data_IF_103012691639
#
_entry.id   IF_103012691639
#
_cell.length_a   1.000
_cell.length_b   1.000
_cell.length_c   1.000
_cell.angle_alpha   90.00
_cell.angle_beta   90.00
_cell.angle_gamma   90.00
#
_symmetry.space_group_name_H-M   'P 1'
#
loop_
_entity.id
_entity.type
_entity.pdbx_description
1 polymer ?
#
# COMPACT_ATOMS: atom_id res chain seq x y z
N UNK A 1 16.73 -12.58 -4.91
CA UNK A 1 16.50 -11.35 -5.27
C UNK A 1 15.09 -11.83 -5.74
N UNK A 2 14.76 -12.90 -6.38
CA UNK A 2 13.32 -13.04 -6.95
C UNK A 2 12.53 -13.15 -5.66
N UNK A 3 12.76 -13.90 -4.57
CA UNK A 3 11.60 -13.71 -3.23
C UNK A 3 11.41 -12.68 -2.79
N UNK A 4 12.35 -11.99 -2.67
CA UNK A 4 12.16 -10.35 -2.41
C UNK A 4 11.38 -9.56 -2.88
N UNK A 5 11.77 -10.06 -4.40
CA UNK A 5 10.91 -9.01 -5.42
C UNK A 5 9.35 -9.67 -4.90
N UNK A 6 9.09 -10.73 -5.12
CA UNK A 6 7.83 -11.21 -5.03
C UNK A 6 7.08 -11.05 -3.96
N UNK A 7 7.98 -10.82 -2.37
CA UNK A 7 7.29 -10.14 -1.53
C UNK A 7 6.54 -8.58 -1.74
N UNK A 8 7.59 -8.14 -1.82
CA UNK A 8 7.25 -6.65 -2.72
C UNK A 8 5.88 -6.45 -3.16
N UNK A 9 6.06 -7.67 -4.12
CA UNK A 9 4.74 -7.66 -5.15
C UNK A 9 3.09 -8.35 -4.25
N UNK A 10 3.39 -9.10 -3.84
CA UNK A 10 2.66 -9.83 -3.00
C UNK A 10 2.17 -8.51 -1.58
N UNK A 11 2.92 -8.06 -1.26
CA UNK A 11 2.39 -7.28 -0.10
C UNK A 11 1.81 -5.72 -0.51
N UNK A 12 2.66 -5.37 -1.33
CA UNK A 12 1.69 -4.11 -2.11
C UNK A 12 0.45 -4.64 -2.95
N UNK A 13 0.37 -5.18 -3.12
CA UNK A 13 -0.94 -5.94 -4.26
C UNK A 13 -2.05 -6.03 -3.14
N UNK A 14 -1.84 -7.31 -1.81
CA UNK A 14 -2.64 -6.86 -0.88
C UNK A 14 -2.98 -5.81 -0.66
N UNK A 15 -2.14 -4.97 -0.42
CA UNK A 15 -2.35 -3.19 0.69
C UNK A 15 -3.22 -2.70 -0.54
N UNK A 16 -3.22 -2.64 -1.73
CA UNK A 16 -3.71 -1.87 -2.89
C UNK A 16 -5.30 -2.65 -2.13
N UNK A 17 -5.48 -3.79 -2.36
CA UNK A 17 -6.75 -4.24 -2.57
C UNK A 17 -7.34 -4.20 -1.10
N UNK A 18 -7.17 -4.35 0.06
CA UNK A 18 -7.84 -3.62 1.25
C UNK A 18 -7.67 -2.06 1.10
N UNK A 19 -6.79 -1.50 0.68
CA UNK A 19 -7.47 -0.24 0.73
C UNK A 19 -8.61 0.09 -0.25
N UNK A 20 -8.79 -0.54 -1.49
CA UNK A 20 -9.86 -0.23 -2.58
C UNK A 20 -11.46 -0.77 -1.53
N UNK A 21 -11.15 -2.03 -1.18
CA UNK A 21 -12.39 -2.47 -0.45
C UNK A 21 -12.63 -1.49 0.72
N UNK A 22 -11.61 -1.11 1.81
CA UNK A 22 -12.60 0.07 2.62
C UNK A 22 -13.01 1.24 1.67
N UNK A 23 -12.68 1.56 0.45
CA UNK A 23 -12.84 2.46 -0.17
C UNK A 23 -14.72 2.21 -0.46
N UNK A 24 -14.68 0.97 -0.31
CA UNK A 24 -16.23 0.38 -0.82
C UNK A 24 -16.72 0.30 0.51
N UNK A 25 -16.26 0.14 1.47
CA UNK A 25 -17.21 -0.23 2.71
C UNK A 25 -17.57 1.38 2.85
N UNK A 26 -16.46 2.35 2.91
CA UNK A 26 -17.20 3.69 3.01
C UNK A 26 -18.06 3.80 1.96
N UNK A 27 -18.12 3.76 1.17
CA UNK A 27 -19.20 4.59 0.24
C UNK A 27 -20.58 3.89 0.88
N UNK A 28 -20.52 2.55 1.28
CA UNK A 28 -21.93 1.59 1.51
C UNK A 28 -22.16 2.65 3.31
N UNK A 29 -21.33 3.78 3.86
CA UNK A 29 -21.11 4.34 4.71
C UNK A 29 -20.72 3.02 6.06
N UNK A 30 -20.36 2.09 5.68
CA UNK A 30 -19.86 1.07 6.76
C UNK A 30 -18.57 1.40 6.88
N UNK A 31 -18.31 2.67 8.00
CA UNK A 31 -17.09 3.18 7.79
C UNK A 31 -16.41 2.40 9.34
N UNK A 32 -16.99 1.82 10.04
CA UNK A 32 -15.87 0.56 11.23
C UNK A 32 -15.58 -0.35 9.97
N UNK A 33 -15.78 -0.74 8.94
CA UNK A 33 -15.27 -1.84 8.48
C UNK A 33 -14.51 -1.08 7.30
N UNK A 34 -14.33 -0.07 6.81
CA UNK A 34 -13.85 0.86 6.45
C UNK A 34 -12.91 0.77 7.15
N UNK A 35 -12.28 1.41 8.12
CA UNK A 35 -11.14 1.54 8.68
C UNK A 35 -10.49 0.29 9.42
N UNK A 36 -11.48 -0.70 9.26
CA UNK A 36 -10.71 -2.32 9.61
C UNK A 36 -9.69 -2.34 8.49
N UNK A 37 -10.20 -2.72 6.88
CA UNK A 37 -9.28 -2.85 5.69
C UNK A 37 -8.50 -1.93 5.97
N UNK A 38 -8.61 -0.64 6.25
CA UNK A 38 -7.91 0.38 5.97
C UNK A 38 -6.43 0.39 6.76
N UNK A 39 -6.89 -0.63 7.73
CA UNK A 39 -5.91 -0.61 9.10
C UNK A 39 -4.82 -1.97 8.56
N UNK A 40 -5.59 -2.76 7.78
CA UNK A 40 -4.76 -4.37 6.79
C UNK A 40 -4.12 -3.41 6.10
N UNK A 41 -4.68 -2.58 5.00
CA UNK A 41 -3.56 -1.61 4.11
C UNK A 41 -2.34 -1.43 4.57
N UNK A 42 -2.79 -0.63 5.74
CA UNK A 42 -1.33 0.13 6.49
C UNK A 42 -0.07 -1.09 6.79
N UNK A 43 -0.65 -2.18 7.49
CA UNK A 43 0.45 -3.29 7.83
C UNK A 43 0.63 -3.96 6.72
N UNK A 44 -0.22 -4.27 5.94
CA UNK A 44 0.95 -4.92 4.29
C UNK A 44 1.81 -3.83 3.78
N UNK A 45 1.52 -2.38 3.39
CA UNK A 45 2.53 -1.50 2.86
C UNK A 45 3.82 -1.34 3.65
N UNK A 46 3.81 -1.06 5.40
CA UNK A 46 4.80 -1.44 6.07
C UNK A 46 5.42 -2.64 5.95
N UNK A 47 5.18 -4.15 5.90
CA UNK A 47 5.74 -5.06 5.07
C UNK A 47 6.74 -4.99 3.50
N UNK A 48 6.03 -4.10 2.61
CA UNK A 48 6.86 -4.12 1.70
C UNK A 48 7.62 -2.82 1.67
N UNK A 49 7.40 -1.76 2.39
CA UNK A 49 8.24 -0.30 2.39
C UNK A 49 9.69 -1.14 3.58
N UNK A 50 9.63 -1.77 4.68
CA UNK A 50 10.24 -2.51 5.20
C UNK A 50 11.44 -3.25 3.81
N UNK A 51 11.54 -3.72 3.55
CA UNK A 51 11.93 -4.60 2.17
C UNK A 51 12.20 -3.82 1.61
N UNK A 52 11.70 -2.59 0.74
CA UNK A 52 12.27 -1.94 -0.07
C UNK A 52 13.16 -0.57 0.80
N UNK A 53 13.42 -0.38 1.91
CA UNK A 53 14.14 0.43 2.83
C UNK A 53 15.78 -0.61 2.84
N UNK A 54 15.66 -1.39 3.25
CA UNK A 54 16.48 -2.57 3.33
C UNK A 54 17.34 -2.55 2.04
N UNK A 55 16.72 -2.59 0.70
CA UNK A 55 16.78 -2.75 -0.65
C UNK A 55 18.17 -1.19 -0.65
N UNK A 56 17.17 -0.18 -0.44
CA UNK A 56 17.65 1.12 -0.30
C UNK A 56 19.41 1.16 0.02
N UNK A 57 19.23 0.63 1.47
CA UNK A 57 19.88 0.85 2.49
C UNK A 57 21.60 -0.07 2.06
N UNK A 58 21.11 -1.03 1.78
CA UNK A 58 21.97 -1.83 0.96
C UNK A 58 22.75 -1.42 -0.05
N UNK A 59 22.12 -0.37 -0.86
CA UNK A 59 22.79 0.48 -2.25
C UNK A 59 23.60 1.43 -1.71
N UNK A 60 22.92 1.86 -0.83
CA UNK A 60 23.61 3.25 -0.17
C UNK A 60 25.12 2.93 0.80
N UNK A 61 25.02 1.51 1.01
CA UNK A 61 26.42 1.05 1.33
C UNK A 61 27.00 0.68 0.74
N UNK A 62 26.78 0.60 -0.62
CA UNK A 62 28.01 0.19 -1.98
C UNK A 62 27.76 -1.30 -1.86
N UNK A 63 26.63 -1.87 -1.82
CA UNK A 63 26.29 -3.41 -2.17
C UNK A 63 25.49 -2.94 -3.31
N UNK A 64 25.97 -3.07 -4.63
CA UNK A 64 25.50 -3.03 -5.75
C UNK A 64 24.35 -4.13 -6.29
N UNK A 65 23.14 -3.92 -6.25
CA UNK A 65 21.92 -4.59 -6.58
C UNK A 65 21.94 -4.79 -7.93
N UNK A 66 21.50 -6.04 -8.90
CA UNK A 66 21.21 -6.73 -9.59
C UNK A 66 19.67 -5.44 -10.21
N UNK A 67 19.59 -5.03 -11.47
CA UNK A 67 18.86 -4.11 -11.89
C UNK A 67 17.53 -5.14 -12.51
N UNK A 68 16.59 -5.17 -12.35
CA UNK A 68 15.69 -6.21 -12.92
C UNK A 68 14.46 -5.51 -13.19
N UNK A 69 13.95 -5.97 -14.66
CA UNK A 69 12.80 -5.66 -14.96
C UNK A 69 11.99 -5.58 -13.84
N UNK A 70 11.39 -6.98 -13.01
CA UNK A 70 11.13 -7.62 -12.14
C UNK A 70 11.11 -6.15 -11.16
N UNK A 71 12.17 -6.71 -10.36
CA UNK A 71 12.62 -5.28 -9.31
C UNK A 71 11.83 -4.14 -9.93
N UNK A 72 11.70 -3.57 -10.96
CA UNK A 72 11.18 -2.09 -11.40
C UNK A 72 10.11 -2.46 -11.03
N UNK A 73 9.06 -3.17 -11.52
CA UNK A 73 8.01 -3.68 -11.17
C UNK A 73 7.18 -3.63 -10.14
N UNK A 74 8.31 -4.39 -9.07
CA UNK A 74 8.23 -4.84 -7.58
C UNK A 74 7.30 -2.52 -7.17
N UNK A 75 8.47 -2.09 -7.29
CA UNK A 75 8.93 -0.40 -6.79
C UNK A 75 7.50 -0.38 -7.45
N UNK A 76 7.51 0.20 -8.45
CA UNK A 76 5.88 0.20 -9.21
C UNK A 76 4.50 0.00 -8.62
N UNK A 77 4.56 -1.25 -8.08
CA UNK A 77 3.41 -1.53 -7.10
C UNK A 77 3.36 -1.07 -6.09
N UNK A 78 4.68 -1.21 -4.76
CA UNK A 78 4.86 -0.44 -3.88
C UNK A 78 4.29 0.79 -3.99
N UNK A 79 4.68 2.08 -4.69
CA UNK A 79 4.66 3.44 -4.87
C UNK A 79 3.12 3.13 -5.43
N UNK A 80 2.74 2.94 -6.08
CA UNK A 80 1.11 3.14 -6.55
C UNK A 80 -0.01 2.56 -5.57
N UNK A 81 0.44 1.79 -4.63
CA UNK A 81 0.10 1.10 -3.77
C UNK A 81 -0.19 2.12 -2.71
N UNK A 82 1.09 2.68 -2.22
CA UNK A 82 0.78 3.81 -1.13
C UNK A 82 0.20 4.85 -1.91
N UNK A 83 0.12 5.34 -2.91
CA UNK A 83 0.00 6.25 -3.08
C UNK A 83 -1.92 6.05 -3.57
N UNK A 84 -1.99 4.70 -3.78
CA UNK A 84 -3.57 5.07 -3.97
C UNK A 84 -4.20 4.86 -2.32
N UNK A 85 -3.40 3.72 -1.43
CA UNK A 85 -4.02 4.06 0.17
C UNK A 85 -4.17 5.70 0.81
N UNK A 86 -3.03 6.79 0.27
CA UNK A 86 -3.47 8.28 0.78
C UNK A 86 -4.34 8.55 0.42
N UNK A 87 -4.55 8.45 -1.46
CA UNK A 87 -5.49 9.38 -1.69
C UNK A 87 -6.98 8.25 -0.93
N UNK A 88 -7.07 7.14 -1.06
CA UNK A 88 -8.34 6.53 -0.71
C UNK A 88 -8.67 7.11 1.00
N UNK A 89 -7.98 7.11 2.05
CA UNK A 89 -7.60 7.79 2.82
C UNK A 89 -8.60 9.22 3.10
N UNK A 90 -8.25 10.07 2.43
CA UNK A 90 -8.81 11.40 2.20
C UNK A 90 -10.34 11.23 1.61
N UNK A 91 -10.56 10.22 0.17
CA UNK A 91 -11.60 10.21 0.03
C UNK A 91 -12.76 9.42 1.22
N UNK A 92 -12.24 8.90 2.16
CA UNK A 92 -13.08 7.88 3.09
C UNK A 92 -13.24 8.96 3.95
N UNK A 93 -12.11 10.19 4.48
CA UNK A 93 -12.73 11.12 5.34
C UNK A 93 -13.58 12.45 5.06
N UNK A 94 -13.48 12.62 3.10
CA UNK A 94 -14.70 13.04 2.57
C UNK A 94 -16.21 12.83 2.61
N UNK A 95 -16.18 11.40 2.50
CA UNK A 95 -17.25 10.55 2.53
C UNK A 95 -18.09 10.70 4.16
N UNK A 96 -17.33 10.76 4.89
CA UNK A 96 -17.73 10.86 6.58
C UNK A 96 -18.27 12.26 6.77
N UNK A 97 -17.36 13.04 6.42
CA UNK A 97 -17.74 14.64 6.05
C UNK A 97 -19.32 14.59 5.74
N UNK A 98 -19.51 14.01 4.63
CA UNK A 98 -20.47 14.11 3.90
C UNK A 98 -22.08 13.88 4.61
N UNK A 99 -22.16 12.81 5.19
CA UNK A 99 -22.51 12.23 6.30
C UNK A 99 -22.90 13.01 7.52
N UNK A 100 -22.08 13.53 8.08
CA UNK A 100 -22.11 14.54 9.13
C UNK A 100 -22.96 15.55 9.10
N UNK A 101 -22.73 16.32 7.69
CA UNK A 101 -23.74 17.33 7.48
C UNK A 101 -24.94 17.24 7.15
N UNK A 102 -25.59 16.12 6.60
CA UNK A 102 -26.71 15.47 6.81
C UNK A 102 -28.03 15.19 7.90
#
# INVERSE_FOLDING_TARGET
>A
MEEVVFNIIMHAGDARSYAFEALRYAREQKFEAAAASMSQAKTKLIDAHHIQTQLLQQEAEGKKQEFSLLLVHAQDHLMTAMLAKDLIEEVISLLEMQVRQK
#
